data_IF_175047515430
#
_entry.id   IF_175047515430
#
_cell.length_a   1.000
_cell.length_b   1.000
_cell.length_c   1.000
_cell.angle_alpha   90.00
_cell.angle_beta   90.00
_cell.angle_gamma   90.00
#
_symmetry.space_group_name_H-M   'P 1'
#
loop_
_entity.id
_entity.type
_entity.pdbx_description
1 polymer ?
#
# COMPACT_ATOMS: atom_id res chain seq x y z
N UNK A 1 -3.23 18.35 -12.61
CA UNK A 1 -2.85 16.76 -12.61
C UNK A 1 -1.32 16.99 -12.25
N UNK A 2 -1.02 15.99 -11.53
CA UNK A 2 0.48 15.86 -10.47
C UNK A 2 1.46 15.43 -12.21
N UNK A 3 2.21 15.64 -12.77
CA UNK A 3 3.51 14.86 -13.23
C UNK A 3 4.53 14.88 -12.31
N UNK A 4 5.42 13.99 -12.55
CA UNK A 4 7.05 13.89 -12.14
C UNK A 4 7.78 14.01 -13.00
N UNK A 5 8.49 14.92 -13.36
CA UNK A 5 9.79 14.81 -14.03
C UNK A 5 11.06 14.15 -13.91
N UNK A 6 11.60 12.81 -14.73
CA UNK A 6 13.00 12.04 -13.95
C UNK A 6 13.96 12.87 -15.17
N UNK A 7 14.78 13.52 -14.27
CA UNK A 7 16.31 13.73 -15.06
C UNK A 7 16.69 12.07 -15.07
N UNK A 8 17.00 11.77 -16.47
CA UNK A 8 18.09 10.72 -16.17
C UNK A 8 19.20 11.08 -16.89
N UNK A 9 20.19 10.73 -16.97
CA UNK A 9 21.27 10.62 -17.33
C UNK A 9 21.96 9.29 -17.41
N UNK A 10 22.67 9.54 -18.85
CA UNK A 10 23.23 8.06 -19.58
C UNK A 10 24.59 7.92 -19.23
N UNK A 11 24.76 7.45 -17.90
CA UNK A 11 26.50 7.08 -17.78
C UNK A 11 27.21 6.74 -19.27
N UNK A 12 26.83 5.78 -19.91
CA UNK A 12 27.34 5.26 -20.93
C UNK A 12 27.95 6.76 -21.89
N UNK A 13 26.59 7.15 -22.54
CA UNK A 13 26.79 8.44 -23.61
C UNK A 13 26.94 9.63 -23.44
N UNK A 14 26.68 9.58 -21.91
CA UNK A 14 26.92 11.07 -21.65
C UNK A 14 25.84 12.11 -22.08
N UNK A 15 24.41 11.82 -22.50
CA UNK A 15 23.27 11.95 -22.25
C UNK A 15 22.51 12.12 -21.70
N UNK A 16 22.22 13.70 -21.39
CA UNK A 16 20.87 14.01 -20.30
C UNK A 16 19.57 14.03 -20.98
N UNK A 17 18.06 13.23 -20.34
CA UNK A 17 17.27 13.03 -20.59
C UNK A 17 16.14 13.28 -19.29
N UNK A 18 15.30 14.17 -20.39
CA UNK A 18 14.37 14.43 -18.78
C UNK A 18 12.61 13.30 -19.42
N UNK A 19 12.38 12.58 -18.68
CA UNK A 19 11.58 11.63 -19.16
C UNK A 19 9.75 12.58 -17.66
N UNK A 20 8.99 12.86 -18.20
CA UNK A 20 7.87 13.30 -17.69
C UNK A 20 6.48 11.99 -17.45
N UNK A 21 6.70 11.28 -16.32
CA UNK A 21 5.56 10.31 -16.00
C UNK A 21 3.97 11.45 -15.64
N UNK A 22 3.25 11.08 -15.81
CA UNK A 22 1.78 11.43 -15.38
C UNK A 22 1.23 10.41 -14.41
N UNK A 23 0.46 10.64 -13.33
CA UNK A 23 0.23 10.09 -12.41
C UNK A 23 -1.07 8.84 -12.85
N UNK A 24 -1.62 9.27 -14.09
CA UNK A 24 -2.22 8.18 -14.65
C UNK A 24 -1.74 7.19 -15.67
N UNK A 25 -0.57 7.97 -15.93
CA UNK A 25 0.65 6.45 -16.98
C UNK A 25 1.17 6.06 -15.86
N UNK A 26 1.40 6.07 -15.02
CA UNK A 26 1.79 6.03 -13.77
C UNK A 26 0.71 4.04 -13.13
N UNK A 27 -0.30 4.74 -13.12
CA UNK A 27 -1.28 3.68 -12.68
C UNK A 27 -1.49 2.93 -13.85
N UNK A 28 -1.42 3.23 -14.86
CA UNK A 28 -2.00 2.25 -15.98
C UNK A 28 -0.50 1.29 -15.95
N UNK A 29 0.56 1.49 -16.10
CA UNK A 29 2.12 0.67 -15.74
C UNK A 29 1.85 -0.16 -14.55
N UNK A 30 1.01 0.06 -13.52
CA UNK A 30 0.92 -0.85 -12.22
C UNK A 30 -0.60 -1.31 -11.84
N UNK A 31 -1.45 -1.45 -12.92
CA UNK A 31 -2.72 -2.46 -13.39
C UNK A 31 -2.94 -3.70 -12.79
N UNK A 32 -1.87 -4.38 -13.38
CA UNK A 32 -1.21 -5.78 -13.10
C UNK A 32 -1.43 -5.93 -11.55
N UNK A 33 -0.61 -4.95 -11.13
CA UNK A 33 0.30 -5.23 -9.38
C UNK A 33 -1.34 -5.01 -8.73
N UNK A 34 -1.93 -3.60 -9.24
CA UNK A 34 -3.12 -3.53 -8.48
C UNK A 34 -4.57 -4.42 -8.65
N UNK A 35 -4.45 -5.49 -9.62
CA UNK A 35 -5.25 -6.66 -9.63
C UNK A 35 -4.70 -7.62 -8.77
N UNK A 36 -3.30 -7.76 -8.76
CA UNK A 36 -2.73 -9.07 -7.51
C UNK A 36 -3.65 -8.74 -6.37
N UNK A 37 -3.30 -7.65 -5.56
CA UNK A 37 -3.62 -6.85 -4.67
C UNK A 37 -4.70 -7.03 -3.93
N UNK A 38 -5.74 -6.90 -5.32
CA UNK A 38 -7.77 -6.97 -4.95
C UNK A 38 -7.62 -8.45 -4.91
N UNK A 39 -6.43 -9.55 -5.76
CA UNK A 39 -7.36 -10.76 -5.48
C UNK A 39 -6.98 -11.40 -4.04
N UNK A 40 -5.71 -11.06 -3.91
CA UNK A 40 -4.77 -11.08 -2.55
C UNK A 40 -6.20 -10.92 -1.35
N UNK A 41 -6.69 -9.64 -1.13
CA UNK A 41 -7.43 -8.96 -0.66
C UNK A 41 -8.99 -9.78 -0.45
N UNK A 42 -9.46 -10.34 -1.93
CA UNK A 42 -10.83 -11.44 -2.05
C UNK A 42 -10.20 -12.97 -0.96
N UNK A 43 -9.35 -13.20 -1.62
CA UNK A 43 -9.26 -14.66 -1.00
C UNK A 43 -8.71 -14.74 0.73
N UNK A 44 -8.24 -13.11 1.13
CA UNK A 44 -8.71 -13.49 2.73
C UNK A 44 -9.74 -12.85 3.24
N UNK A 45 -10.94 -12.71 2.26
CA UNK A 45 -12.19 -12.27 3.11
C UNK A 45 -12.70 -13.71 3.16
N UNK A 46 -12.59 -14.32 1.94
CA UNK A 46 -12.91 -15.68 1.76
C UNK A 46 -12.61 -16.76 3.02
N UNK A 47 -11.00 -16.68 2.79
CA UNK A 47 -10.81 -17.76 3.68
C UNK A 47 -11.16 -17.04 5.59
N UNK A 48 -11.21 -16.02 6.14
CA UNK A 48 -12.18 -15.20 7.11
C UNK A 48 -13.30 -15.50 7.42
N UNK A 49 -14.27 -16.20 6.08
CA UNK A 49 -15.64 -16.10 5.80
C UNK A 49 -16.73 -14.64 6.42
N UNK A 50 -15.75 -13.70 5.75
CA UNK A 50 -16.11 -12.22 6.03
C UNK A 50 -16.45 -11.55 4.81
N UNK A 51 -17.80 -10.80 4.72
CA UNK A 51 -17.87 -10.14 3.52
C UNK A 51 -17.21 -9.14 3.76
N UNK A 52 -16.89 -8.20 2.84
CA UNK A 52 -16.54 -6.80 2.57
C UNK A 52 -17.13 -5.36 3.51
N UNK A 53 -18.44 -5.42 3.65
CA UNK A 53 -19.19 -4.46 4.17
C UNK A 53 -19.36 -5.11 5.59
N UNK A 54 -18.51 -5.87 6.42
CA UNK A 54 -18.36 -6.71 7.50
C UNK A 54 -17.12 -5.93 7.96
N UNK A 55 -16.35 -5.47 7.36
CA UNK A 55 -14.76 -4.65 7.87
C UNK A 55 -15.16 -3.59 8.31
N UNK A 56 -15.37 -3.24 9.49
CA UNK A 56 -15.49 -1.88 10.01
C UNK A 56 -14.14 -0.71 9.96
N UNK A 57 -12.98 -1.19 10.10
CA UNK A 57 -11.98 -0.60 9.93
C UNK A 57 -10.74 -1.08 8.88
N UNK A 58 -9.69 0.04 8.35
CA UNK A 58 -8.78 -0.57 7.09
C UNK A 58 -8.10 0.25 7.85
N UNK A 59 -6.67 -0.55 8.05
CA UNK A 59 -5.57 0.55 8.82
C UNK A 59 -4.53 0.42 7.24
N UNK A 60 -4.20 1.66 7.27
CA UNK A 60 -3.07 1.64 6.47
C UNK A 60 -1.38 1.69 6.90
N UNK A 61 -0.83 0.49 6.29
CA UNK A 61 0.53 0.47 7.40
C UNK A 61 1.86 0.05 6.04
N UNK A 62 2.74 0.78 6.04
CA UNK A 62 3.73 0.71 5.36
C UNK A 62 3.77 2.06 4.19
N UNK A 63 4.96 1.74 3.72
CA UNK A 63 5.52 2.97 2.41
C UNK A 63 4.18 3.17 0.78
N UNK A 64 3.89 1.79 0.75
CA UNK A 64 3.18 1.52 -0.74
C UNK A 64 1.91 1.69 -0.38
N UNK A 65 1.18 1.63 1.10
CA UNK A 65 -0.30 2.14 1.10
C UNK A 65 0.07 3.74 0.82
N UNK A 66 1.07 4.70 0.77
CA UNK A 66 0.50 5.82 0.47
C UNK A 66 0.56 6.41 -0.91
N UNK A 67 0.53 5.09 -1.45
CA UNK A 67 -0.18 5.53 -3.15
C UNK A 67 -1.54 6.17 -2.94
N UNK A 68 -1.86 7.02 -3.84
CA UNK A 68 -3.29 7.49 -4.34
C UNK A 68 -4.33 6.20 -4.78
N UNK A 69 -3.77 5.35 -5.78
CA UNK A 69 -3.96 4.29 -6.38
C UNK A 69 -4.68 3.04 -5.23
N UNK A 70 -4.01 2.86 -4.52
CA UNK A 70 -4.01 2.19 -3.60
C UNK A 70 -4.76 2.68 -2.43
N UNK A 71 -4.98 3.45 -1.89
CA UNK A 71 -6.40 4.02 -0.91
C UNK A 71 -7.60 4.07 -2.00
N UNK A 72 -7.11 4.50 -2.94
CA UNK A 72 -8.24 4.67 -4.02
C UNK A 72 -9.12 2.76 -3.97
N UNK A 73 -8.47 1.95 -4.29
CA UNK A 73 -8.74 0.62 -4.89
C UNK A 73 -9.47 0.18 -2.89
N UNK A 74 -8.71 0.44 -2.04
CA UNK A 74 -9.15 -0.17 -0.59
C UNK A 74 -10.81 0.51 -0.29
N UNK A 75 -10.29 1.88 -0.48
CA UNK A 75 -12.05 2.73 -0.54
C UNK A 75 -13.27 2.12 -1.30
N UNK A 76 -12.64 1.67 -2.49
CA UNK A 76 -13.67 0.89 -3.39
C UNK A 76 -14.30 -0.07 -2.75
N UNK A 77 -13.20 -0.97 -2.35
CA UNK A 77 -13.66 -2.08 -1.79
C UNK A 77 -14.11 -2.60 -0.45
N UNK A 78 -13.81 -1.59 0.47
CA UNK A 78 -14.34 -1.56 1.75
C UNK A 78 -15.30 0.11 1.94
N UNK A 79 -16.14 0.44 1.57
CA UNK A 79 -16.96 1.97 1.49
C UNK A 79 -17.16 2.12 2.83
N UNK A 80 -17.53 1.29 3.25
CA UNK A 80 -18.62 1.02 4.70
C UNK A 80 -17.13 1.39 5.96
N UNK A 81 -15.97 0.97 5.26
CA UNK A 81 -15.40 0.67 7.16
C UNK A 81 -14.17 1.93 6.94
N UNK A 82 -14.08 2.42 8.41
CA UNK A 82 -13.38 3.69 8.81
C UNK A 82 -11.73 3.68 8.32
N UNK A 83 -11.33 4.53 6.93
CA UNK A 83 -9.85 4.27 6.76
C UNK A 83 -9.02 5.12 7.73
N UNK A 84 -8.30 4.24 7.93
CA UNK A 84 -7.24 4.99 9.54
C UNK A 84 -5.74 5.51 8.79
N UNK A 85 -5.01 6.12 8.67
CA UNK A 85 -3.51 5.87 9.20
C UNK A 85 -3.25 6.28 10.36
N UNK A 86 -2.41 4.93 10.51
CA UNK A 86 -1.42 5.53 11.78
C UNK A 86 -0.42 6.76 12.28
N UNK A 87 -0.64 7.62 13.01
CA UNK A 87 1.03 8.57 13.32
C UNK A 87 1.79 8.48 12.62
N UNK A 88 2.18 6.60 13.01
CA UNK A 88 3.71 6.51 12.32
C UNK A 88 3.45 4.87 12.45
N UNK A 89 3.54 5.39 10.49
CA UNK A 89 2.64 4.23 9.73
C UNK A 89 4.21 2.88 9.18
N UNK A 90 5.40 3.62 9.79
CA UNK A 90 6.26 2.83 9.50
C UNK A 90 7.05 1.97 10.64
N UNK A 91 6.23 2.65 11.52
CA UNK A 91 6.77 1.93 12.77
C UNK A 91 6.00 0.94 13.30
N UNK A 92 4.77 1.51 13.01
CA UNK A 92 3.82 0.09 14.07
C UNK A 92 3.90 -1.11 13.95
N UNK A 93 4.73 -1.79 12.90
CA UNK A 93 4.84 -3.20 13.05
C UNK A 93 5.75 -3.59 13.44
N UNK A 94 6.73 -2.93 14.16
CA UNK A 94 7.99 -2.90 14.90
C UNK A 94 8.09 -2.60 16.32
N UNK A 95 6.86 -2.07 16.59
CA UNK A 95 5.72 -1.42 18.05
C UNK A 95 5.20 -2.89 18.12
N UNK A 96 4.74 -3.12 17.62
CA UNK A 96 3.27 -4.49 17.73
C UNK A 96 4.56 -6.05 17.92
N UNK A 97 5.11 -5.99 17.11
CA UNK A 97 6.43 -7.06 17.03
C UNK A 97 7.20 -6.91 18.83
N UNK A 98 7.24 -5.83 19.04
CA UNK A 98 8.24 -5.49 20.40
C UNK A 98 7.40 -5.46 21.44
N UNK A 99 5.75 -5.38 21.65
CA UNK A 99 4.67 -5.64 22.78
C UNK A 99 4.51 -7.21 22.52
N UNK A 100 4.48 -7.78 21.47
CA UNK A 100 4.31 -9.36 21.07
C UNK A 100 5.57 -10.16 22.02
N UNK A 101 6.57 -9.14 21.61
CA UNK A 101 7.74 -10.48 22.31
C UNK A 101 7.96 -10.32 23.69
N UNK A 102 7.39 -9.17 24.17
CA UNK A 102 7.61 -8.72 25.49
C UNK A 102 6.13 -9.45 25.77
N UNK A 103 5.11 -9.86 25.73
CA UNK A 103 3.82 -10.96 26.25
C UNK A 103 4.41 -12.66 26.44
N UNK A 104 5.28 -12.69 25.52
CA UNK A 104 5.39 -14.48 25.52
C UNK A 104 6.04 -14.75 27.01
N UNK A 105 5.85 -15.53 26.62
CA UNK A 105 6.54 -15.96 28.48
C UNK A 105 8.28 -16.58 28.30
N UNK A 106 8.55 -16.09 29.26
CA UNK A 106 10.20 -16.47 29.46
C UNK A 106 10.56 -18.02 30.09
N UNK A 107 10.72 -18.79 28.71
CA UNK A 107 10.98 -19.95 28.88
C UNK A 107 12.65 -19.78 29.31
N UNK A 108 12.87 -19.38 30.43
CA UNK A 108 14.32 -19.41 31.60
C UNK A 108 14.45 -20.01 33.22
#
# INVERSE_FOLDING_TARGET
MANAGLDVDDFDTNQEGNIEISQEGFQKMCELLLKRVKNTLNAALHNSNFNANQINKVLHVGGGSRMPMIKQLLRNMFPEAEHCTEEHPDEVVAIGAAYYAYSLPSDT
#
